data_IF_070520579631
#
_entry.id   IF_070520579631
#
_cell.length_a   1.000
_cell.length_b   1.000
_cell.length_c   1.000
_cell.angle_alpha   90.00
_cell.angle_beta   90.00
_cell.angle_gamma   90.00
#
_symmetry.space_group_name_H-M   'P 1'
#
loop_
_entity.id
_entity.type
_entity.pdbx_description
1 polymer ?
#
# COMPACT_ATOMS: atom_id res chain seq x y z
N UNK A 1 -19.93 6.75 4.69
CA UNK A 1 -19.73 5.98 3.17
C UNK A 1 -20.08 4.60 3.47
N UNK A 2 -20.16 3.74 4.40
CA UNK A 2 -20.91 2.28 4.31
C UNK A 2 -22.31 2.88 4.26
N UNK A 3 -22.50 4.06 4.36
CA UNK A 3 -23.96 4.10 4.02
C UNK A 3 -25.11 4.51 2.95
N UNK A 4 -24.24 4.59 1.84
CA UNK A 4 -24.71 4.59 0.44
C UNK A 4 -24.92 3.43 -0.25
N UNK A 5 -23.49 2.59 -0.48
CA UNK A 5 -23.70 1.33 -0.59
C UNK A 5 -23.07 0.15 -0.46
N UNK A 6 -23.79 -0.86 0.21
CA UNK A 6 -23.69 -2.16 0.70
C UNK A 6 -22.60 -2.81 -0.27
N UNK A 7 -22.48 -2.74 -1.20
CA UNK A 7 -21.85 -3.90 -1.76
C UNK A 7 -20.12 -3.33 -2.07
N UNK A 8 -20.19 -2.14 -1.70
CA UNK A 8 -18.55 -1.30 -1.85
C UNK A 8 -17.48 -1.93 -0.76
N UNK A 9 -16.87 -2.95 -1.96
CA UNK A 9 -15.55 -3.29 -1.31
C UNK A 9 -14.48 -1.90 -0.99
N UNK A 10 -14.19 -1.82 0.26
CA UNK A 10 -12.97 -0.46 0.58
C UNK A 10 -11.44 -1.49 1.03
N UNK A 11 -10.42 -1.28 -0.17
CA UNK A 11 -9.53 -1.80 -0.65
C UNK A 11 -8.31 -0.86 0.40
N UNK A 12 -8.31 -0.38 1.42
CA UNK A 12 -6.83 0.38 2.41
C UNK A 12 -5.42 -0.12 1.58
N UNK A 13 -4.33 0.80 1.52
CA UNK A 13 -2.92 0.61 1.29
C UNK A 13 -2.14 1.33 1.54
N UNK A 14 -1.10 1.27 2.02
CA UNK A 14 -0.40 1.47 3.37
C UNK A 14 0.66 1.12 3.80
N UNK A 15 1.96 2.38 3.97
CA UNK A 15 3.03 1.40 4.51
C UNK A 15 2.92 0.47 5.59
N UNK A 16 3.45 -0.85 5.91
CA UNK A 16 3.63 -1.60 6.76
C UNK A 16 4.10 -0.99 7.73
N UNK A 17 4.78 -0.04 8.61
CA UNK A 17 5.13 0.37 9.59
C UNK A 17 4.16 1.69 10.32
N UNK A 18 3.11 2.19 9.31
CA UNK A 18 1.71 2.75 10.06
C UNK A 18 0.86 2.23 11.27
N UNK A 19 0.54 3.33 11.81
CA UNK A 19 -0.54 2.95 12.90
C UNK A 19 -1.78 2.16 12.29
N UNK A 20 -2.02 2.86 10.59
CA UNK A 20 -2.92 1.92 9.84
C UNK A 20 -2.86 0.74 9.63
N UNK A 21 -1.57 0.29 10.38
CA UNK A 21 -1.93 -1.68 9.96
C UNK A 21 -2.34 -1.88 11.27
N UNK A 22 -3.24 -1.40 12.47
CA UNK A 22 -3.95 -1.63 13.52
C UNK A 22 -5.37 -1.50 13.93
N UNK A 23 -5.22 -0.01 12.85
CA UNK A 23 -6.53 0.32 12.81
C UNK A 23 -7.49 0.35 11.90
N UNK A 24 -6.81 -0.43 10.54
CA UNK A 24 -7.59 -0.33 9.44
C UNK A 24 -8.35 -2.00 9.54
N UNK A 25 -7.57 -2.90 9.78
CA UNK A 25 -8.01 -4.39 9.89
C UNK A 25 -9.54 -4.30 11.24
N UNK A 26 -8.90 -3.60 12.07
CA UNK A 26 -9.67 -3.98 13.46
C UNK A 26 -11.18 -2.89 12.64
N UNK A 27 -11.26 -2.01 11.73
CA UNK A 27 -12.65 -1.68 11.21
C UNK A 27 -13.01 -2.32 10.54
N UNK A 28 -12.53 -3.74 10.30
CA UNK A 28 -13.56 -4.66 9.13
C UNK A 28 -13.15 -4.22 7.50
N UNK A 29 -11.62 -3.71 7.40
CA UNK A 29 -11.55 -3.27 5.87
C UNK A 29 -10.13 -4.22 5.46
N UNK A 30 -10.12 -4.39 4.19
CA UNK A 30 -9.12 -5.17 3.86
C UNK A 30 -8.04 -3.66 3.78
N UNK A 31 -6.82 -4.27 4.48
CA UNK A 31 -5.66 -3.55 4.49
C UNK A 31 -4.47 -4.47 3.68
N UNK A 32 -3.81 -3.75 2.37
CA UNK A 32 -2.65 -4.23 1.97
C UNK A 32 -1.24 -3.13 2.62
N UNK A 33 -0.39 -3.88 2.68
CA UNK A 33 1.00 -3.32 3.58
C UNK A 33 1.67 -3.11 2.36
N UNK A 34 2.31 -1.94 2.21
CA UNK A 34 3.68 -2.31 0.96
C UNK A 34 5.19 -1.82 1.84
N UNK A 35 5.87 -2.54 2.08
CA UNK A 35 7.33 -2.35 1.87
C UNK A 35 8.02 -1.09 1.25
N UNK A 36 8.23 0.43 1.76
CA UNK A 36 8.59 1.34 1.10
C UNK A 36 9.60 1.50 2.52
N UNK A 37 10.65 1.89 1.32
CA UNK A 37 12.33 2.44 2.30
C UNK A 37 12.59 3.89 1.52
N UNK A 38 12.41 4.76 2.50
CA UNK A 38 13.04 5.99 2.05
C UNK A 38 14.86 6.27 1.89
N UNK A 39 14.76 7.53 0.83
CA UNK A 39 15.90 7.32 0.04
C UNK A 39 17.17 8.15 1.17
N UNK A 40 18.02 7.34 1.20
CA UNK A 40 19.34 8.27 2.16
C UNK A 40 19.60 9.35 1.52
N UNK A 41 19.93 10.64 2.28
CA UNK A 41 20.66 11.49 1.60
C UNK A 41 22.09 11.30 1.00
N UNK A 42 22.75 10.06 1.12
CA UNK A 42 24.20 9.61 0.76
C UNK A 42 24.08 9.18 -0.32
N UNK A 43 24.56 9.17 -1.81
CA UNK A 43 24.08 8.03 -2.91
C UNK A 43 25.74 7.27 -2.00
N UNK A 44 24.73 6.23 -1.62
CA UNK A 44 25.23 4.88 -0.97
C UNK A 44 25.01 3.54 -1.70
N UNK A 45 25.43 2.28 -1.51
CA UNK A 45 24.93 1.08 -2.43
C UNK A 45 23.52 0.72 -1.80
N UNK A 46 23.20 1.29 -0.23
CA UNK A 46 21.82 1.24 -0.26
C UNK A 46 20.83 1.76 -0.40
N UNK A 47 21.20 2.52 -1.88
CA UNK A 47 20.09 3.28 -2.15
C UNK A 47 19.92 2.88 -3.56
N UNK A 48 20.91 2.11 -4.05
CA UNK A 48 19.93 0.82 -4.98
C UNK A 48 19.04 -0.46 -4.90
N UNK A 49 19.27 -0.76 -3.30
CA UNK A 49 18.55 -1.53 -2.67
C UNK A 49 17.23 -0.61 -2.60
N UNK A 50 16.88 1.01 -2.17
CA UNK A 50 15.71 1.36 -2.18
C UNK A 50 14.97 1.40 -3.17
N UNK A 51 15.83 1.68 -4.45
CA UNK A 51 15.06 2.00 -5.93
C UNK A 51 14.59 0.59 -6.32
N UNK A 52 15.04 -0.68 -5.69
CA UNK A 52 14.60 -2.00 -6.12
C UNK A 52 13.21 -2.19 -5.25
N UNK A 53 13.45 -1.33 -3.87
CA UNK A 53 11.89 -1.87 -3.32
C UNK A 53 11.40 -1.02 -3.54
N UNK A 54 11.48 0.45 -4.25
CA UNK A 54 10.39 0.92 -4.72
C UNK A 54 9.91 0.85 -5.96
N UNK A 55 10.73 0.46 -7.17
CA UNK A 55 9.94 -0.38 -8.51
C UNK A 55 8.99 -1.95 -8.11
N UNK A 56 10.00 -2.53 -6.86
CA UNK A 56 8.70 -3.39 -6.51
C UNK A 56 7.17 -3.17 -6.03
N UNK A 57 7.44 -1.95 -5.10
CA UNK A 57 6.40 -1.37 -4.52
C UNK A 57 5.58 -1.11 -5.74
N UNK A 58 5.88 -0.23 -6.57
CA UNK A 58 5.06 0.17 -7.79
C UNK A 58 4.24 -0.95 -8.71
N UNK A 59 5.09 -1.91 -9.00
CA UNK A 59 4.60 -3.34 -9.74
C UNK A 59 3.26 -3.90 -8.60
N UNK A 60 3.66 -3.91 -7.03
CA UNK A 60 2.71 -4.29 -6.31
C UNK A 60 1.59 -3.35 -6.96
N UNK A 61 1.64 -2.43 -6.40
CA UNK A 61 0.57 -0.95 -6.09
C UNK A 61 -0.42 -1.28 -7.89
N UNK A 62 0.41 -1.59 -8.89
CA UNK A 62 -0.28 -1.92 -10.18
C UNK A 62 -0.97 -3.03 -10.25
N UNK A 63 -0.15 -4.10 -9.77
CA UNK A 63 -1.05 -5.05 -9.39
C UNK A 63 -2.37 -5.07 -8.75
N UNK A 64 -2.27 -4.61 -7.80
CA UNK A 64 -3.38 -4.73 -6.85
C UNK A 64 -4.21 -3.95 -7.38
N UNK A 65 -4.00 -2.78 -8.14
CA UNK A 65 -5.54 -2.39 -8.90
C UNK A 65 -5.96 -2.99 -10.17
N UNK A 66 -4.73 -3.51 -10.66
CA UNK A 66 -5.62 -4.63 -11.58
C UNK A 66 -6.35 -5.87 -11.32
N UNK A 67 -5.84 -6.35 -9.79
CA UNK A 67 -6.39 -6.96 -9.13
C UNK A 67 -7.83 -6.95 -8.44
N UNK A 68 -7.72 -5.69 -8.29
CA UNK A 68 -9.06 -5.16 -7.03
C UNK A 68 -10.10 -4.45 -8.26
N UNK A 69 -9.36 -3.97 -9.54
CA UNK A 69 -10.15 -3.34 -10.44
C UNK A 69 -11.10 -2.23 -10.21
N UNK A 70 -10.31 -1.25 -9.29
CA UNK A 70 -11.55 -0.25 -8.66
C UNK A 70 -12.50 0.54 -9.87
N UNK A 71 -13.98 0.32 -9.75
CA UNK A 71 -14.85 1.12 -10.07
C UNK A 71 -14.41 2.68 -9.54
N UNK A 72 -13.86 3.97 -10.08
CA UNK A 72 -13.17 5.48 -9.06
C UNK A 72 -14.51 5.82 -8.76
#
# INVERSE_FOLDING_TARGET
MKQVEPDTEVLYVGAKRGLETKIVPQAGYRLETMEVQGFRRSLSLENVKTVYLFLKAVAQAKKLIKDFRPDV
#
